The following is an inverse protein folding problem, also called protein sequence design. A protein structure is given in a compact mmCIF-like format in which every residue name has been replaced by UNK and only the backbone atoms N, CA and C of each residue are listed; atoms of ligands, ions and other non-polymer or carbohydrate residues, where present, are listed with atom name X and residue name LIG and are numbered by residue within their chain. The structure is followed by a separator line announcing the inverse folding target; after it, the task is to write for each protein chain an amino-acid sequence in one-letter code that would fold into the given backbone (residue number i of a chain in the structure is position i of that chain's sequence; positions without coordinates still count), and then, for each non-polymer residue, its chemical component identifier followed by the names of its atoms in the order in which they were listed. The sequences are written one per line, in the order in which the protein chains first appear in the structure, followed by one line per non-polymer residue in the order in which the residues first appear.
data_IF_724252645459
#
_entry.id   IF_724252645459
#
_cell.length_a   1.000
_cell.length_b   1.000
_cell.length_c   1.000
_cell.angle_alpha   90.00
_cell.angle_beta   90.00
_cell.angle_gamma   90.00
#
_symmetry.space_group_name_H-M   'P 1'
#
loop_
_entity.id
_entity.type
_entity.pdbx_description
1 polymer ?
#
# COMPACT_ATOMS: atom_id res chain seq x y z
N UNK A 1 -16.47 -1.96 -7.77
CA UNK A 1 -17.06 -3.12 -7.98
C UNK A 1 -16.86 -3.58 -6.08
N UNK A 2 -17.64 -4.53 -5.41
CA UNK A 2 -17.70 -4.52 -3.86
C UNK A 2 -17.39 -5.99 -4.11
N UNK A 3 -16.74 -7.06 -3.60
CA UNK A 3 -17.16 -8.44 -3.65
C UNK A 3 -16.89 -8.47 -2.08
N UNK A 4 -16.95 -7.71 -1.03
CA UNK A 4 -17.34 -7.85 0.68
C UNK A 4 -17.42 -6.83 0.75
N UNK A 5 -18.64 -6.30 1.23
CA UNK A 5 -18.82 -5.35 2.43
C UNK A 5 -17.96 -5.53 3.95
N UNK A 6 -16.93 -4.60 4.84
CA UNK A 6 -16.37 -5.04 5.99
C UNK A 6 -17.66 -4.42 6.86
N UNK A 7 -17.77 -5.27 7.77
CA UNK A 7 -18.97 -4.79 8.94
C UNK A 7 -17.73 -4.62 10.29
N UNK A 8 -16.81 -5.22 10.71
CA UNK A 8 -15.87 -5.10 11.50
C UNK A 8 -14.65 -5.74 11.24
N UNK A 9 -13.68 -5.60 12.23
CA UNK A 9 -12.80 -5.74 12.14
C UNK A 9 -12.35 -7.72 11.45
N UNK A 10 -13.04 -8.56 11.75
CA UNK A 10 -12.97 -9.99 11.58
C UNK A 10 -14.89 -10.49 10.76
N UNK A 11 -15.27 -9.57 10.54
CA UNK A 11 -16.59 -9.68 10.37
C UNK A 11 -16.64 -8.74 8.82
N UNK A 12 -17.54 -9.46 7.90
CA UNK A 12 -17.87 -9.43 6.58
C UNK A 12 -19.09 -9.66 6.00
N UNK A 13 -19.67 -9.26 5.31
CA UNK A 13 -21.03 -9.37 4.29
C UNK A 13 -20.30 -9.77 2.81
N UNK A 14 -20.49 -11.16 2.92
CA UNK A 14 -19.88 -11.72 1.57
C UNK A 14 -21.39 -12.19 0.75
N UNK A 15 -20.94 -11.97 -0.92
CA UNK A 15 -22.27 -12.15 -1.56
C UNK A 15 -21.52 -14.05 -1.64
N UNK A 16 -22.15 -14.58 -2.30
CA UNK A 16 -21.62 -16.00 -2.58
C UNK A 16 -20.78 -16.39 -3.91
N UNK A 17 -20.12 -17.38 -3.37
CA UNK A 17 -19.16 -17.47 -4.30
C UNK A 17 -19.18 -16.73 -6.30
N UNK A 18 -20.54 -18.10 -6.40
CA UNK A 18 -20.75 -17.74 -8.13
C UNK A 18 -21.10 -16.23 -8.07
N UNK A 19 -21.77 -15.42 -7.37
CA UNK A 19 -21.66 -14.27 -7.33
C UNK A 19 -20.72 -13.22 -7.42
N UNK A 20 -19.56 -13.83 -6.35
CA UNK A 20 -18.39 -12.59 -6.46
C UNK A 20 -17.71 -12.99 -7.66
N UNK A 21 -17.45 -14.13 -8.26
CA UNK A 21 -16.70 -14.29 -9.24
C UNK A 21 -17.63 -13.82 -10.68
N UNK A 22 -18.66 -13.43 -10.48
CA UNK A 22 -19.21 -12.94 -11.71
C UNK A 22 -18.57 -11.30 -11.65
N UNK A 23 -19.25 -10.60 -10.72
CA UNK A 23 -19.30 -9.43 -10.54
C UNK A 23 -17.54 -8.93 -10.39
N UNK A 24 -16.34 -10.11 -10.29
CA UNK A 24 -15.02 -9.90 -10.81
C UNK A 24 -14.65 -9.70 -12.37
N UNK A 25 -15.77 -10.66 -13.17
CA UNK A 25 -15.10 -10.51 -14.53
C UNK A 25 -16.08 -9.87 -15.15
N UNK A 26 -17.51 -8.88 -14.86
CA UNK A 26 -17.74 -7.40 -15.42
C UNK A 26 -17.06 -6.58 -14.88
N UNK A 27 -16.66 -6.40 -13.86
CA UNK A 27 -15.73 -5.34 -13.33
C UNK A 27 -14.19 -5.41 -13.81
N UNK A 28 -13.61 -6.76 -14.33
CA UNK A 28 -12.53 -6.35 -14.89
C UNK A 28 -12.50 -6.36 -16.35
N UNK A 29 -13.72 -6.88 -17.19
CA UNK A 29 -14.39 -6.10 -18.41
C UNK A 29 -14.65 -4.65 -18.54
N UNK A 30 -15.04 -4.33 -17.95
CA UNK A 30 -15.43 -2.81 -17.91
C UNK A 30 -13.87 -2.26 -17.50
N UNK A 31 -13.36 -2.17 -16.66
CA UNK A 31 -11.91 -1.66 -16.21
C UNK A 31 -10.98 -1.57 -17.45
N UNK A 32 -10.67 -2.62 -18.38
CA UNK A 32 -10.25 -2.88 -19.47
C UNK A 32 -10.96 -1.67 -20.47
N UNK A 33 -11.91 -1.87 -20.78
CA UNK A 33 -13.29 -1.26 -21.78
C UNK A 33 -12.69 0.62 -21.85
N UNK A 34 -12.75 0.52 -20.15
CA UNK A 34 -12.54 1.62 -19.89
C UNK A 34 -10.94 2.78 -19.81
N UNK A 35 -10.11 1.71 -19.77
CA UNK A 35 -8.45 1.99 -20.37
C UNK A 35 -8.56 2.29 -21.77
N UNK A 36 -8.89 1.14 -22.44
CA UNK A 36 -9.37 1.79 -23.92
C UNK A 36 -9.49 2.74 -24.56
N UNK A 37 -10.75 3.63 -24.00
CA UNK A 37 -11.36 4.27 -24.18
C UNK A 37 -10.95 5.90 -23.58
N UNK A 38 -9.89 5.48 -22.92
CA UNK A 38 -9.12 6.77 -22.77
C UNK A 38 -9.43 7.54 -21.03
N UNK A 39 -10.78 6.66 -20.49
CA UNK A 39 -11.47 7.16 -19.57
C UNK A 39 -10.58 6.86 -18.15
N UNK A 40 -10.00 6.36 -17.93
CA UNK A 40 -8.77 6.09 -16.95
C UNK A 40 -7.32 6.48 -17.31
N UNK A 41 -6.53 6.90 -16.41
CA UNK A 41 -5.14 7.36 -16.66
C UNK A 41 -4.77 6.75 -15.52
N UNK A 42 -3.48 6.49 -16.42
CA UNK A 42 -2.59 6.02 -15.26
C UNK A 42 -2.00 7.04 -14.20
N UNK A 43 -1.64 6.67 -13.01
CA UNK A 43 -1.36 7.60 -11.75
C UNK A 43 -0.16 8.44 -12.06
N UNK A 44 0.04 9.23 -12.18
CA UNK A 44 1.35 9.91 -12.29
C UNK A 44 1.83 10.57 -10.89
N UNK A 45 2.78 10.04 -10.38
CA UNK A 45 3.48 10.32 -9.07
C UNK A 45 4.82 11.19 -9.14
N UNK A 46 4.72 12.69 -9.14
CA UNK A 46 6.05 13.49 -9.56
C UNK A 46 7.03 12.91 -8.53
N UNK A 47 7.97 13.15 -9.17
CA UNK A 47 9.58 12.71 -8.31
C UNK A 47 10.39 14.41 -8.07
N UNK A 48 10.70 14.37 -6.71
CA UNK A 48 11.24 13.14 -5.98
C UNK A 48 9.70 13.04 -4.98
N UNK A 49 9.63 11.30 -4.48
CA UNK A 49 8.69 10.86 -4.03
C UNK A 49 9.19 11.04 -2.61
N UNK A 50 8.11 11.92 -1.59
CA UNK A 50 8.59 11.71 -0.48
C UNK A 50 7.53 10.53 0.35
N UNK A 51 7.94 9.32 0.89
CA UNK A 51 7.79 8.94 1.61
C UNK A 51 7.52 8.93 3.28
N UNK A 52 5.90 8.92 4.17
CA UNK A 52 5.95 8.80 4.90
C UNK A 52 5.80 7.22 6.06
N UNK A 53 6.55 6.48 6.92
CA UNK A 53 5.34 5.58 7.27
C UNK A 53 5.87 5.27 8.42
N UNK A 54 4.54 5.23 9.17
CA UNK A 54 4.46 5.12 10.94
C UNK A 54 3.71 3.64 11.44
N UNK A 55 4.54 3.44 12.10
CA UNK A 55 4.79 1.93 12.70
C UNK A 55 3.77 1.82 14.01
N UNK A 56 3.35 0.91 14.41
CA UNK A 56 2.33 0.61 15.20
C UNK A 56 3.49 0.87 16.92
N UNK A 57 4.71 0.66 16.54
CA UNK A 57 5.46 0.67 17.95
C UNK A 57 7.09 1.70 17.71
N UNK A 58 7.17 2.41 18.60
CA UNK A 58 8.54 3.07 18.85
C UNK A 58 9.72 2.22 18.11
N UNK A 59 9.74 0.57 18.35
CA UNK A 59 11.11 -0.15 18.48
C UNK A 59 11.03 -0.50 16.90
N UNK A 60 9.69 -0.76 16.18
CA UNK A 60 9.77 -1.08 14.82
C UNK A 60 10.38 0.21 13.76
N UNK A 61 10.13 1.67 14.59
CA UNK A 61 10.64 2.21 13.81
C UNK A 61 12.38 2.44 14.03
N UNK A 62 13.02 2.28 15.56
CA UNK A 62 13.77 2.11 15.56
C UNK A 62 15.03 1.23 14.70
N UNK A 63 14.25 -0.15 14.22
CA UNK A 63 14.96 -0.91 13.46
C UNK A 63 14.77 -0.72 11.83
N UNK A 64 13.89 0.25 11.57
CA UNK A 64 13.57 0.48 10.24
C UNK A 64 14.35 1.81 9.71
N UNK A 65 14.92 2.39 10.80
CA UNK A 65 15.85 3.73 10.58
C UNK A 65 16.92 3.72 10.34
N UNK A 66 17.33 1.80 10.22
CA UNK A 66 18.65 1.31 9.88
C UNK A 66 19.24 1.91 8.11
N UNK A 67 17.44 1.70 7.76
CA UNK A 67 17.49 2.30 6.46
C UNK A 67 18.62 3.84 5.62
N UNK A 68 19.82 3.67 5.24
CA UNK A 68 20.05 5.11 4.97
C UNK A 68 19.55 5.67 4.21
N UNK A 69 19.28 7.39 4.29
CA UNK A 69 18.54 8.40 4.13
C UNK A 69 17.20 8.27 5.10
N UNK A 70 16.92 7.31 5.23
CA UNK A 70 15.44 7.96 6.42
C UNK A 70 15.87 8.55 7.49
N UNK A 71 14.89 9.14 7.97
CA UNK A 71 14.75 10.32 8.94
C UNK A 71 13.81 9.60 9.65
N UNK A 72 13.89 10.27 11.00
CA UNK A 72 12.67 9.86 11.81
C UNK A 72 12.14 11.60 12.38
N UNK A 73 10.99 11.65 12.03
CA UNK A 73 9.90 12.89 12.17
C UNK A 73 9.44 13.01 13.45
N UNK A 74 8.71 11.73 13.71
CA UNK A 74 8.31 11.17 14.77
C UNK A 74 8.21 10.09 15.71
N UNK A 75 8.24 9.70 17.25
CA UNK A 75 8.31 8.36 17.54
C UNK A 75 7.85 7.65 17.07
N UNK A 76 6.50 7.28 15.77
CA UNK A 76 6.91 6.37 15.00
C UNK A 76 6.50 6.77 13.36
N UNK A 77 6.95 7.54 13.04
CA UNK A 77 6.98 8.02 11.74
C UNK A 77 8.47 8.16 10.87
N UNK A 78 8.62 7.94 9.97
CA UNK A 78 9.93 7.82 9.20
C UNK A 78 9.76 8.08 7.99
N UNK A 79 10.24 9.26 7.76
CA UNK A 79 10.53 9.96 6.21
C UNK A 79 11.70 9.29 5.31
N UNK A 80 11.20 8.99 4.01
CA UNK A 80 12.26 8.80 2.84
C UNK A 80 12.00 9.55 1.73
N UNK A 81 13.46 9.76 1.11
CA UNK A 81 12.80 11.01 -0.02
C UNK A 81 13.53 9.80 -1.42
N UNK A 82 12.99 9.29 -2.02
CA UNK A 82 13.01 8.59 -3.17
C UNK A 82 13.71 9.62 -4.47
N UNK A 83 14.17 8.99 -5.60
CA UNK A 83 14.58 9.40 -6.84
C UNK A 83 13.18 9.08 -7.81
N UNK A 84 12.58 7.96 -7.49
CA UNK A 84 11.60 7.61 -8.82
C UNK A 84 10.67 6.39 -7.93
N UNK A 85 9.72 5.98 -8.59
CA UNK A 85 8.68 5.07 -7.47
C UNK A 85 9.50 3.84 -7.26
N UNK A 86 10.47 2.96 -8.23
CA UNK A 86 11.32 2.26 -7.65
C UNK A 86 11.94 1.72 -6.70
N UNK A 87 12.56 3.10 -6.24
CA UNK A 87 13.54 3.30 -4.89
C UNK A 87 12.30 3.45 -4.32
N UNK A 88 10.84 4.06 -3.69
CA UNK A 88 10.10 4.38 -3.31
C UNK A 88 9.48 3.26 -2.63
N UNK A 89 9.41 1.86 -3.66
CA UNK A 89 8.94 0.84 -3.28
C UNK A 89 9.78 -0.42 -2.47
N UNK A 90 11.18 -0.03 -3.05
CA UNK A 90 12.39 -0.93 -2.19
C UNK A 90 11.85 -0.26 -0.66
N UNK A 91 12.68 1.22 -0.52
CA UNK A 91 12.72 1.44 0.62
C UNK A 91 11.83 1.43 2.09
N UNK A 92 10.22 1.35 1.33
CA UNK A 92 9.34 0.58 2.29
C UNK A 92 8.99 -0.71 2.35
N UNK A 93 9.68 -1.22 1.30
CA UNK A 93 9.67 -3.05 2.01
C UNK A 93 10.67 -3.24 2.46
N UNK A 94 11.72 -2.58 2.55
CA UNK A 94 12.86 -2.60 3.67
C UNK A 94 12.62 -2.21 4.86
N UNK A 95 12.06 -1.01 4.90
CA UNK A 95 11.42 -0.77 5.94
C UNK A 95 10.53 -1.52 6.88
N UNK A 96 9.40 -2.13 6.34
CA UNK A 96 8.47 -2.97 6.67
C UNK A 96 9.01 -4.46 6.87
N UNK A 97 10.48 -4.57 6.04
CA UNK A 97 11.16 -5.84 6.68
C UNK A 97 11.52 -5.75 7.95
N UNK A 98 12.48 -5.02 8.16
CA UNK A 98 12.87 -4.52 9.33
C UNK A 98 12.41 -4.31 10.56
N UNK A 99 11.27 -3.49 10.45
CA UNK A 99 10.14 -3.04 11.77
C UNK A 99 9.74 -4.68 12.39
N UNK A 100 9.19 -5.21 11.25
CA UNK A 100 8.47 -6.47 11.52
C UNK A 100 9.95 -7.43 12.24
N UNK A 101 10.59 -7.60 11.89
CA UNK A 101 11.64 -8.12 12.57
C UNK A 101 11.66 -7.63 14.21
N UNK A 102 11.17 -6.82 15.01
CA UNK A 102 10.78 -6.49 16.41
C UNK A 102 9.66 -7.45 17.08
N UNK A 103 8.90 -8.08 15.77
CA UNK A 103 7.86 -9.22 16.24
C UNK A 103 8.48 -10.47 16.69
N UNK A 104 9.19 -10.92 17.60
CA UNK A 104 10.04 -11.84 18.12
C UNK A 104 9.22 -12.56 19.53
#
# INVERSE_FOLDING_TARGET
MLTKEAIGRYVAKCPSPEKARKMIEEGAFKAVNLLRSGDIKPIQVPSPIEIQLKFLNPGMADLAQILPGSERIDPLTLRYVAKNMSEAYKAIRVMIYLGYSTLK
#
